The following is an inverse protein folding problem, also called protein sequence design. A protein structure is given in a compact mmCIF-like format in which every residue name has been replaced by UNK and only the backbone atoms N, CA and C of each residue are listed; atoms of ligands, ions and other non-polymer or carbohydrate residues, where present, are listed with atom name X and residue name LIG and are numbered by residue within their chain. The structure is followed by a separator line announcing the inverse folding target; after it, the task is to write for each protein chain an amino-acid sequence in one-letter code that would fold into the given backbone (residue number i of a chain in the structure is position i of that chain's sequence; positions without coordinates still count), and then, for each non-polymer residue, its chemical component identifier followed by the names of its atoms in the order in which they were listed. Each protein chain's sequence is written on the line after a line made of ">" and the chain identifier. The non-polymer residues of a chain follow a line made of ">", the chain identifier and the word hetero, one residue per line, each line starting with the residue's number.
data_IF_340536573169
#
_entry.id   IF_340536573169
#
_cell.length_a   1.000
_cell.length_b   1.000
_cell.length_c   1.000
_cell.angle_alpha   90.00
_cell.angle_beta   90.00
_cell.angle_gamma   90.00
#
_symmetry.space_group_name_H-M   'P 1'
#
loop_
_entity.id
_entity.type
_entity.pdbx_description
1 polymer ?
#
# COMPACT_ATOMS: atom_id res chain seq x y z
N UNK A 1 3.26 -23.36 -5.80
CA UNK A 1 2.80 -22.08 -6.28
C UNK A 1 1.86 -21.68 -5.08
N UNK A 2 1.52 -19.95 -4.58
CA UNK A 2 1.18 -19.77 -3.81
C UNK A 2 0.20 -18.96 -4.61
N UNK A 3 -1.23 -19.35 -4.22
CA UNK A 3 -2.50 -18.46 -4.49
C UNK A 3 -2.47 -17.03 -3.87
N UNK A 4 -2.51 -16.22 -4.82
CA UNK A 4 -2.81 -14.87 -4.35
C UNK A 4 -4.46 -15.00 -3.83
N UNK A 5 -4.57 -15.07 -2.50
CA UNK A 5 -5.53 -14.62 -1.19
C UNK A 5 -6.15 -13.45 -1.38
N UNK A 6 -6.88 -12.84 -2.64
CA UNK A 6 -8.11 -12.28 -2.52
C UNK A 6 -9.16 -12.16 -0.98
N UNK A 7 -8.87 -11.49 -0.15
CA UNK A 7 -10.03 -11.16 0.67
C UNK A 7 -10.68 -10.86 0.41
N UNK A 8 -12.17 -10.68 -0.72
CA UNK A 8 -12.61 -9.81 -0.85
C UNK A 8 -14.09 -9.28 0.17
N UNK A 9 -13.77 -8.57 0.79
CA UNK A 9 -15.08 -7.86 1.40
C UNK A 9 -15.80 -6.49 1.09
N UNK A 10 -17.06 -7.13 -0.20
CA UNK A 10 -17.98 -6.53 -0.02
C UNK A 10 -18.39 -5.93 -1.18
N UNK A 11 -19.88 -6.39 -1.96
CA UNK A 11 -20.26 -5.66 -3.19
C UNK A 11 -20.43 -4.19 -3.04
N UNK A 12 -20.66 -3.79 -4.53
CA UNK A 12 -20.95 -2.48 -4.32
C UNK A 12 -20.43 -1.09 -5.16
N UNK A 13 -19.03 -1.25 -6.20
CA UNK A 13 -18.79 -0.40 -6.10
C UNK A 13 -17.23 -0.01 -6.77
N UNK A 14 -16.56 -0.41 -7.56
CA UNK A 14 -15.04 -0.27 -7.83
C UNK A 14 -14.00 0.63 -7.14
N UNK A 15 -13.73 0.01 -5.51
CA UNK A 15 -13.23 1.14 -5.63
C UNK A 15 -11.87 1.03 -5.97
N UNK A 16 -11.15 2.61 -6.37
CA UNK A 16 -9.68 2.15 -7.17
C UNK A 16 -8.50 2.22 -6.75
N UNK A 17 -8.98 2.75 -5.18
CA UNK A 17 -7.85 3.37 -4.28
C UNK A 17 -6.58 2.45 -4.21
N UNK A 18 -7.01 1.23 -3.45
CA UNK A 18 -5.82 0.77 -3.41
C UNK A 18 -4.69 0.14 -4.52
N UNK A 19 -5.75 -0.20 -5.39
CA UNK A 19 -5.21 -0.36 -7.23
C UNK A 19 -4.13 1.35 -7.40
N UNK A 20 -4.82 2.23 -7.83
CA UNK A 20 -4.01 3.16 -7.51
C UNK A 20 -2.53 3.40 -6.99
N UNK A 21 -2.79 3.30 -5.64
CA UNK A 21 -1.38 3.35 -4.93
C UNK A 21 -0.40 2.06 -5.27
N UNK A 22 -1.22 1.02 -5.58
CA UNK A 22 -0.22 -0.18 -5.66
C UNK A 22 0.31 0.13 -6.92
N UNK A 23 -0.39 0.30 -8.42
CA UNK A 23 0.35 1.06 -9.23
C UNK A 23 1.22 2.50 -9.16
N UNK A 24 0.72 3.13 -8.52
CA UNK A 24 1.72 4.80 -8.33
C UNK A 24 3.11 3.62 -7.79
N UNK A 25 2.91 2.63 -6.42
CA UNK A 25 4.17 1.97 -6.25
C UNK A 25 5.20 1.36 -7.56
N UNK A 26 3.91 0.75 -7.96
CA UNK A 26 4.97 0.16 -9.06
C UNK A 26 5.22 0.67 -10.23
N UNK A 27 5.49 1.62 -9.72
CA UNK A 27 5.57 2.69 -11.62
C UNK A 27 6.81 3.81 -10.55
N UNK A 28 6.88 3.70 -9.66
CA UNK A 28 8.04 4.34 -8.78
C UNK A 28 9.72 3.82 -9.29
N UNK A 29 10.70 4.48 -9.10
CA UNK A 29 12.00 3.87 -8.83
C UNK A 29 12.47 2.96 -8.41
N UNK A 30 12.60 1.62 -8.25
CA UNK A 30 13.53 0.72 -7.03
C UNK A 30 13.75 1.39 -5.72
N UNK A 31 14.80 2.28 -6.40
CA UNK A 31 15.78 3.38 -5.17
C UNK A 31 14.37 3.91 -4.00
N UNK A 32 12.97 4.58 -4.88
CA UNK A 32 12.48 4.90 -4.42
C UNK A 32 11.55 4.75 -3.32
N UNK A 33 11.60 3.41 -4.09
CA UNK A 33 10.29 2.13 -3.09
C UNK A 33 10.87 1.56 -2.25
N UNK A 34 12.52 1.73 -1.92
CA UNK A 34 13.55 1.05 -0.84
C UNK A 34 13.44 2.73 0.18
N UNK A 35 13.35 3.35 0.19
CA UNK A 35 13.43 4.75 0.73
C UNK A 35 11.95 5.09 1.29
N UNK A 36 12.45 4.97 2.78
CA UNK A 36 10.98 5.20 3.95
C UNK A 36 10.62 6.72 3.86
N UNK A 37 11.77 7.89 3.99
CA UNK A 37 10.96 8.99 3.65
C UNK A 37 10.68 9.41 2.54
N UNK A 38 11.05 8.85 1.46
CA UNK A 38 9.77 8.78 -0.16
C UNK A 38 8.46 8.18 -0.05
N UNK A 39 8.63 6.99 0.68
CA UNK A 39 7.18 6.68 0.38
C UNK A 39 6.81 7.59 1.87
N UNK A 40 7.20 8.23 2.96
CA UNK A 40 6.36 9.29 3.78
C UNK A 40 5.55 10.44 2.75
N UNK A 41 6.60 10.61 2.02
CA UNK A 41 5.90 12.18 1.37
C UNK A 41 5.16 11.31 0.41
N UNK A 42 5.27 10.59 -0.10
CA UNK A 42 4.26 9.67 -1.23
C UNK A 42 2.97 9.44 -0.71
N UNK A 43 2.91 8.74 0.84
CA UNK A 43 1.66 8.83 1.21
C UNK A 43 0.96 10.05 2.28
N UNK A 44 1.53 11.33 2.55
CA UNK A 44 0.83 12.07 2.89
C UNK A 44 -0.05 12.33 2.24
N UNK A 45 0.21 12.33 0.91
CA UNK A 45 -1.28 12.46 -0.21
C UNK A 45 -1.94 11.36 -0.53
N UNK A 46 -3.50 11.31 -0.45
CA UNK A 46 -3.80 9.91 -0.52
C UNK A 46 -3.99 9.77 -2.02
N UNK A 47 -3.94 8.38 -2.35
CA UNK A 47 -3.81 7.68 -3.23
C UNK A 47 -4.74 8.25 -4.72
N UNK A 48 -5.69 8.97 -4.33
CA UNK A 48 -6.73 9.78 -5.26
C UNK A 48 -7.70 10.80 -4.58
N UNK A 49 -8.47 11.50 -5.25
CA UNK A 49 -9.30 12.90 -4.80
C UNK A 49 -10.25 12.01 -4.40
N UNK A 50 -10.82 10.96 -4.40
CA UNK A 50 -12.13 10.26 -4.30
C UNK A 50 -12.16 10.60 -2.51
N UNK A 51 -13.20 11.19 -1.98
CA UNK A 51 -13.65 11.34 -0.71
C UNK A 51 -13.77 10.56 0.00
N UNK A 52 -13.59 9.18 -0.45
CA UNK A 52 -13.48 7.99 0.50
C UNK A 52 -12.05 7.78 0.87
N UNK A 53 -11.31 7.84 -0.41
CA UNK A 53 -9.67 7.84 0.02
C UNK A 53 -9.15 9.01 1.24
N UNK A 54 -9.56 9.94 0.86
CA UNK A 54 -9.22 11.12 2.13
C UNK A 54 -9.89 10.17 3.66
N UNK A 55 -10.69 9.61 3.35
CA UNK A 55 -11.36 9.12 4.68
C UNK A 55 -10.77 7.95 4.86
N UNK A 56 -9.56 7.28 4.61
CA UNK A 56 -9.41 6.04 4.51
C UNK A 56 -8.13 5.56 5.52
N UNK A 57 -8.13 4.95 6.13
CA UNK A 57 -6.73 4.66 6.79
C UNK A 57 -6.34 3.52 5.87
N UNK A 58 -5.07 4.13 5.49
CA UNK A 58 -4.28 3.20 4.29
C UNK A 58 -2.78 2.83 4.78
N UNK A 59 -2.31 1.27 4.96
CA UNK A 59 -1.69 0.68 5.88
C UNK A 59 -0.47 -0.08 4.72
N UNK A 60 1.01 0.12 4.27
CA UNK A 60 1.26 -0.19 3.32
C UNK A 60 2.48 -0.85 3.85
N UNK A 61 2.61 -2.35 3.31
CA UNK A 61 3.74 -3.08 3.78
C UNK A 61 4.73 -3.71 2.88
N UNK A 62 5.71 -3.34 3.09
CA UNK A 62 6.77 -3.80 2.24
C UNK A 62 7.69 -4.42 2.17
N UNK A 63 7.84 -6.05 1.73
CA UNK A 63 9.33 -6.85 2.32
C UNK A 63 10.10 -7.41 1.29
N UNK A 64 11.25 -7.74 1.67
CA UNK A 64 11.98 -8.73 0.76
C UNK A 64 11.09 -9.74 0.06
N UNK A 65 11.27 -10.27 -1.37
CA UNK A 65 10.98 -11.39 -1.65
C UNK A 65 11.92 -11.99 -2.58
N UNK A 66 11.44 -13.66 -2.10
CA UNK A 66 10.84 -14.55 -1.59
C UNK A 66 10.62 -14.94 -0.12
N UNK A 67 11.68 -14.16 0.44
CA UNK A 67 12.02 -14.20 1.52
C UNK A 67 12.02 -13.00 2.71
N UNK A 68 11.45 -12.46 3.24
CA UNK A 68 10.92 -11.67 4.00
C UNK A 68 12.26 -11.61 5.12
N UNK A 69 13.03 -10.67 5.42
CA UNK A 69 14.03 -10.00 5.92
C UNK A 69 13.20 -8.83 6.97
N UNK A 70 11.75 -9.08 7.64
CA UNK A 70 11.68 -7.96 8.15
C UNK A 70 10.47 -7.40 7.06
N UNK A 71 9.85 -6.56 7.69
CA UNK A 71 8.94 -5.56 6.90
C UNK A 71 8.66 -4.20 7.06
N UNK A 72 8.67 -3.20 6.66
CA UNK A 72 8.65 -2.18 6.05
C UNK A 72 7.31 -1.69 6.49
N UNK A 73 6.83 -1.17 6.95
CA UNK A 73 4.89 -0.70 7.29
C UNK A 73 4.90 0.55 7.44
N UNK A 74 4.35 1.27 7.05
CA UNK A 74 3.69 2.64 6.95
C UNK A 74 1.98 3.04 7.05
N UNK A 75 1.88 3.52 8.16
CA UNK A 75 0.45 3.74 8.19
C UNK A 75 -0.22 5.12 8.18
N UNK A 76 -0.66 5.66 6.82
CA UNK A 76 -1.25 6.55 6.80
C UNK A 76 -2.76 6.96 7.28
N UNK A 77 -3.07 8.16 7.89
CA UNK A 77 -4.49 7.84 8.78
C UNK A 77 -5.03 8.99 8.05
N UNK A 78 -6.59 9.11 8.02
CA UNK A 78 -7.29 10.29 7.24
C UNK A 78 -6.83 11.89 6.96
N UNK A 79 -6.24 12.07 8.40
CA UNK A 79 -5.83 13.52 8.35
C UNK A 79 -4.81 13.73 7.74
N UNK A 80 -4.15 13.03 6.77
CA UNK A 80 -2.59 13.00 5.92
C UNK A 80 -1.55 12.15 6.63
N UNK A 81 -1.41 12.47 8.14
CA UNK A 81 -0.57 11.90 9.02
C UNK A 81 0.16 10.44 8.69
N UNK A 82 0.98 10.08 8.44
CA UNK A 82 2.40 9.04 7.95
C UNK A 82 2.84 8.88 9.27
N UNK A 83 2.83 7.36 9.57
CA UNK A 83 3.36 6.76 10.81
C UNK A 83 4.30 5.53 10.19
N UNK A 84 5.47 5.41 10.90
CA UNK A 84 6.28 4.22 10.23
C UNK A 84 6.49 3.39 11.44
N UNK A 85 5.79 2.00 11.48
CA UNK A 85 5.10 1.44 12.48
C UNK A 85 6.24 0.63 12.61
N UNK A 86 6.88 0.10 11.80
CA UNK A 86 8.46 -0.89 11.51
C UNK A 86 9.06 -0.72 10.18
N UNK A 87 10.12 -0.90 10.34
CA UNK A 87 10.96 -0.35 8.92
C UNK A 87 12.24 -2.20 9.19
N UNK A 88 12.05 -3.03 7.71
CA UNK A 88 12.87 -4.15 7.79
C UNK A 88 14.24 -3.56 7.31
N UNK A 89 15.13 -4.37 7.93
CA UNK A 89 16.72 -4.71 7.89
C UNK A 89 16.93 -4.33 6.55
N UNK A 90 16.68 -4.94 5.63
CA UNK A 90 16.67 -4.97 4.44
C UNK A 90 15.57 -5.87 3.49
N UNK A 91 15.85 -4.87 2.56
CA UNK A 91 14.25 -5.22 1.39
C UNK A 91 14.27 -6.19 0.26
N UNK A 92 15.66 -6.15 0.09
CA UNK A 92 16.38 -6.55 -0.94
C UNK A 92 16.86 -5.85 -2.43
N UNK A 93 17.70 -6.00 -3.12
CA UNK A 93 17.84 -5.43 -4.43
C UNK A 93 17.17 -6.29 -5.71
N UNK A 94 16.27 -6.87 -5.28
CA UNK A 94 15.64 -6.95 -6.71
C UNK A 94 14.40 -7.58 -7.11
N UNK A 95 13.45 -7.92 -6.09
CA UNK A 95 12.37 -8.43 -5.78
C UNK A 95 11.62 -8.04 -4.45
N UNK A 96 10.66 -6.95 -4.28
CA UNK A 96 9.90 -6.78 -3.17
C UNK A 96 8.10 -7.18 -3.41
N UNK A 97 7.71 -7.53 -2.33
CA UNK A 97 5.98 -7.95 -2.06
C UNK A 97 5.98 -6.11 -1.72
N UNK A 98 4.88 -5.95 -2.20
CA UNK A 98 4.41 -4.81 -1.62
C UNK A 98 2.69 -5.02 -1.55
N UNK A 99 2.57 -4.75 -0.01
CA UNK A 99 0.58 -5.09 0.36
C UNK A 99 0.08 -3.89 0.68
N UNK A 100 -0.70 -3.28 0.58
CA UNK A 100 -1.38 -2.10 0.41
C UNK A 100 -2.75 -2.32 1.01
N UNK A 101 -3.25 -2.39 1.84
CA UNK A 101 -4.71 -1.98 2.22
C UNK A 101 -5.42 -1.03 3.13
N UNK A 102 -6.44 -0.42 2.46
CA UNK A 102 -7.22 0.56 2.98
C UNK A 102 -8.52 0.29 3.98
N UNK A 103 -8.56 0.86 4.69
CA UNK A 103 -9.80 1.04 5.91
C UNK A 103 -10.55 2.19 5.96
N UNK A 104 -12.05 2.01 6.01
CA UNK A 104 -12.66 3.07 5.90
C UNK A 104 -14.08 3.10 6.64
N UNK A 105 -14.81 3.63 7.46
CA UNK A 105 -16.25 3.66 7.57
C UNK A 105 -17.02 4.31 6.79
N UNK A 106 -17.96 3.73 6.31
CA UNK A 106 -18.94 4.70 5.78
C UNK A 106 -19.65 5.44 6.49
N UNK A 107 -20.07 6.53 6.01
CA UNK A 107 -21.11 7.58 6.45
C UNK A 107 -22.48 7.02 6.53
N UNK A 108 -23.05 6.34 5.70
CA UNK A 108 -24.23 6.13 5.62
C UNK A 108 -23.68 4.38 6.46
N UNK A 109 -24.84 4.08 7.38
CA UNK A 109 -24.78 2.91 8.02
C UNK A 109 -23.92 2.47 9.00
N UNK A 110 -22.71 2.85 9.11
CA UNK A 110 -21.66 3.48 9.75
C UNK A 110 -21.03 2.16 9.52
N UNK A 111 -21.02 1.26 8.38
CA UNK A 111 -20.43 -0.03 8.50
C UNK A 111 -18.83 0.11 7.85
N UNK A 112 -18.32 -0.55 8.64
CA UNK A 112 -16.33 -0.69 8.44
C UNK A 112 -16.00 -1.62 7.02
N UNK A 113 -15.17 -1.09 5.87
CA UNK A 113 -14.73 -1.74 4.85
C UNK A 113 -13.31 -1.44 4.88
N UNK A 114 -13.42 -2.65 3.88
CA UNK A 114 -11.47 -2.57 4.07
C UNK A 114 -11.36 -3.18 2.50
N UNK A 115 -10.26 -2.62 1.87
CA UNK A 115 -9.50 -3.51 0.50
C UNK A 115 -8.23 -3.75 1.00
N UNK A 116 -7.81 -4.78 -0.19
CA UNK A 116 -6.17 -5.39 0.22
C UNK A 116 -5.38 -5.31 -1.64
N UNK A 117 -4.78 -5.20 -1.79
CA UNK A 117 -4.11 -5.09 -2.76
C UNK A 117 -2.13 -5.78 -2.73
N UNK A 118 -1.99 -7.03 -2.87
CA UNK A 118 -0.32 -7.39 -3.17
C UNK A 118 0.19 -7.86 -4.40
N UNK A 119 0.72 -6.99 -4.29
CA UNK A 119 2.15 -6.90 -5.82
C UNK A 119 3.45 -7.26 -5.17
N UNK A 120 4.14 -7.95 -6.48
CA UNK A 120 5.11 -8.55 -6.13
C UNK A 120 5.97 -7.37 -7.47
N UNK A 121 7.20 -6.29 -7.28
CA UNK A 121 7.43 -5.41 -7.97
C UNK A 121 9.25 -5.77 -7.95
N UNK A 122 9.57 -5.94 -9.05
CA UNK A 122 10.93 -5.75 -9.37
C UNK A 122 11.71 -4.80 -9.88
N UNK A 123 13.40 -5.27 -9.62
CA UNK A 123 13.87 -3.68 -10.22
C UNK A 123 14.44 -3.94 -11.64
N UNK A 124 13.39 -3.89 -12.54
CA UNK A 124 13.65 -3.79 -13.64
C UNK A 124 14.15 -2.17 -13.72
N UNK A 125 14.45 -2.46 -15.20
CA UNK A 125 14.67 -1.05 -15.51
C UNK A 125 13.84 -0.44 -16.09
N UNK A 126 12.83 0.77 -15.35
CA UNK A 126 11.84 1.50 -15.74
C UNK A 126 12.35 2.42 -17.32
N UNK A 127 11.36 2.12 -18.49
CA UNK A 127 11.84 2.87 -19.42
C UNK A 127 11.24 3.93 -19.47
#
# INVERSE_FOLDING_TARGET
>A
MPAIHRCEQGIGGSFTTDTDRSETLRNLAFTDLTNISYLQSLLASPAKASDFAKKATEVVKISAYPTANGVTQLTRLPNGTVTTDSTASDLGATLVQVDVAASWTMTLGRRARSEQVTSIISNGTKK
#
